data_IF_800814241035
#
_entry.id   IF_800814241035
#
_cell.length_a   1.000
_cell.length_b   1.000
_cell.length_c   1.000
_cell.angle_alpha   90.00
_cell.angle_beta   90.00
_cell.angle_gamma   90.00
#
_symmetry.space_group_name_H-M   'P 1'
#
loop_
_entity.id
_entity.type
_entity.pdbx_description
1 polymer ?
#
# COMPACT_ATOMS: atom_id res chain seq x y z
N UNK A 1 46.42 -46.14 -40.35
CA UNK A 1 45.38 -45.04 -40.10
C UNK A 1 44.53 -45.95 -38.99
N UNK A 2 44.85 -45.61 -37.92
CA UNK A 2 44.17 -46.36 -36.58
C UNK A 2 43.00 -45.20 -36.23
N UNK A 3 41.66 -46.62 -35.92
CA UNK A 3 40.54 -45.80 -35.36
C UNK A 3 40.52 -46.64 -33.59
N UNK A 4 40.92 -45.07 -32.89
CA UNK A 4 40.70 -45.72 -31.12
C UNK A 4 38.99 -45.07 -31.01
N UNK A 5 38.34 -46.33 -30.64
CA UNK A 5 36.88 -46.33 -30.07
C UNK A 5 37.36 -45.96 -28.69
N UNK A 6 36.30 -44.54 -28.17
CA UNK A 6 36.79 -44.15 -26.45
C UNK A 6 35.23 -44.50 -26.03
N UNK A 7 35.39 -45.23 -25.20
CA UNK A 7 34.15 -45.58 -24.12
C UNK A 7 33.88 -45.22 -23.10
N UNK A 8 32.76 -44.68 -23.01
CA UNK A 8 32.26 -43.97 -22.07
C UNK A 8 31.78 -44.56 -21.01
N UNK A 9 32.84 -44.00 -19.40
CA UNK A 9 31.86 -44.92 -18.54
C UNK A 9 31.16 -43.73 -17.87
N UNK A 10 30.10 -44.14 -17.60
CA UNK A 10 29.13 -43.23 -16.08
C UNK A 10 29.54 -43.70 -14.54
N UNK A 11 29.86 -42.36 -14.25
CA UNK A 11 30.02 -42.08 -12.99
C UNK A 11 29.09 -41.65 -11.98
N UNK A 12 28.10 -42.14 -11.84
CA UNK A 12 27.01 -41.57 -10.74
C UNK A 12 27.62 -41.38 -9.50
N UNK A 13 27.45 -39.84 -9.85
CA UNK A 13 27.46 -39.15 -8.35
C UNK A 13 26.91 -39.26 -7.25
N UNK A 14 26.64 -39.71 -6.16
CA UNK A 14 25.75 -39.77 -5.07
C UNK A 14 26.15 -38.68 -4.26
N UNK A 15 25.03 -38.04 -4.25
CA UNK A 15 24.77 -36.70 -3.50
C UNK A 15 23.99 -37.46 -2.04
N UNK A 16 24.84 -37.08 -1.10
CA UNK A 16 23.93 -36.89 -0.07
C UNK A 16 23.68 -35.96 0.43
N UNK A 17 22.54 -35.54 0.66
CA UNK A 17 21.32 -34.89 1.58
C UNK A 17 22.53 -33.99 3.11
N UNK A 18 22.63 -32.87 2.83
CA UNK A 18 23.10 -32.06 4.08
C UNK A 18 21.98 -31.79 5.11
N UNK A 19 22.51 -32.39 5.99
CA UNK A 19 21.61 -32.13 7.29
C UNK A 19 21.53 -31.08 7.72
N UNK A 20 20.73 -30.12 8.39
CA UNK A 20 20.57 -28.97 8.41
C UNK A 20 21.08 -29.11 10.36
N UNK A 21 22.12 -28.09 10.62
CA UNK A 21 22.32 -28.01 11.86
C UNK A 21 21.15 -27.02 12.30
N UNK A 22 21.34 -27.02 14.00
CA UNK A 22 19.97 -26.24 15.00
C UNK A 22 20.76 -25.29 14.81
N UNK A 23 20.48 -23.43 14.92
CA UNK A 23 21.05 -22.29 14.89
C UNK A 23 21.87 -22.04 15.69
N UNK A 24 23.34 -21.93 15.62
CA UNK A 24 23.84 -21.30 16.67
C UNK A 24 23.61 -19.81 17.29
N UNK A 25 23.52 -19.76 18.43
CA UNK A 25 23.26 -18.96 19.40
C UNK A 25 23.74 -17.55 18.81
N UNK A 26 23.48 -16.44 19.11
CA UNK A 26 23.94 -15.11 18.33
C UNK A 26 24.12 -14.48 19.40
N UNK A 27 25.95 -14.59 19.44
CA UNK A 27 26.70 -14.13 20.99
C UNK A 27 27.62 -13.20 19.37
N UNK A 28 27.92 -11.53 20.44
CA UNK A 28 28.63 -10.72 19.76
C UNK A 28 29.00 -10.72 18.07
N UNK A 29 28.18 -9.83 17.76
CA UNK A 29 28.98 -8.92 16.71
C UNK A 29 28.67 -7.85 16.48
N UNK A 30 29.73 -6.61 17.15
CA UNK A 30 29.58 -5.24 16.71
C UNK A 30 30.52 -5.34 15.75
N UNK A 31 29.65 -4.16 15.11
CA UNK A 31 30.03 -3.78 13.60
C UNK A 31 30.86 -2.39 13.87
N UNK A 32 32.30 -2.04 14.04
CA UNK A 32 33.09 -1.24 14.60
C UNK A 32 33.35 -0.32 13.35
N UNK A 33 32.06 0.95 13.34
CA UNK A 33 32.12 2.43 12.43
C UNK A 33 33.92 2.41 12.67
N UNK A 34 34.91 3.04 11.81
CA UNK A 34 36.19 3.81 11.99
C UNK A 34 35.53 5.07 11.76
N UNK A 35 35.49 5.96 12.22
CA UNK A 35 35.24 7.30 12.66
C UNK A 35 36.93 8.18 13.52
N UNK A 36 37.74 8.64 12.81
CA UNK A 36 38.23 9.56 13.57
C UNK A 36 38.23 10.43 14.66
N UNK A 37 38.64 10.68 15.26
CA UNK A 37 38.95 11.88 16.01
C UNK A 37 38.80 11.80 17.88
N UNK A 38 39.98 12.64 18.24
CA UNK A 38 40.09 12.99 19.68
C UNK A 38 39.52 12.15 20.61
N UNK A 39 41.32 12.03 21.35
CA UNK A 39 40.98 12.17 22.48
C UNK A 39 40.54 13.28 23.43
N UNK A 40 40.08 12.62 24.91
CA UNK A 40 41.03 13.38 26.29
C UNK A 40 40.17 13.12 27.24
N UNK A 41 40.76 12.71 28.42
CA UNK A 41 40.94 12.24 29.64
C UNK A 41 39.84 11.47 30.60
N UNK A 42 40.54 10.58 31.12
CA UNK A 42 40.06 9.73 32.57
C UNK A 42 39.68 10.97 33.52
N UNK A 43 38.72 10.67 34.31
CA UNK A 43 38.45 10.67 35.80
C UNK A 43 37.29 9.91 36.21
N UNK A 44 38.29 8.86 36.64
CA UNK A 44 36.73 8.30 37.86
C UNK A 44 36.09 8.84 38.99
N UNK A 45 34.82 8.28 39.19
CA UNK A 45 34.25 9.10 40.36
C UNK A 45 33.27 7.70 40.65
N UNK A 46 33.47 6.90 41.36
CA UNK A 46 32.33 6.23 43.04
C UNK A 46 31.85 7.06 43.81
N UNK A 47 30.29 7.23 43.51
CA UNK A 47 30.24 7.19 45.03
C UNK A 47 28.33 6.89 44.87
N UNK A 48 27.88 5.99 45.66
CA UNK A 48 26.51 6.02 46.73
C UNK A 48 25.77 6.93 46.99
N UNK A 49 24.57 7.17 46.63
CA UNK A 49 23.86 7.90 47.61
C UNK A 49 22.07 6.88 47.75
N UNK A 50 21.65 6.04 48.87
CA UNK A 50 20.59 5.42 49.13
C UNK A 50 19.74 6.23 49.50
N UNK A 51 18.49 6.56 49.70
CA UNK A 51 17.17 6.87 50.16
C UNK A 51 17.06 8.12 50.40
N UNK A 52 15.77 8.75 50.61
CA UNK A 52 14.76 9.22 51.20
C UNK A 52 13.87 10.03 50.45
N UNK A 53 12.53 9.73 51.51
CA UNK A 53 11.33 10.80 51.46
C UNK A 53 10.43 10.46 50.31
N UNK A 54 9.58 9.17 50.80
CA UNK A 54 7.90 9.30 50.64
C UNK A 54 7.85 10.37 51.14
N UNK A 55 6.29 10.90 50.87
CA UNK A 55 5.25 11.60 51.32
C UNK A 55 5.45 13.14 50.45
N UNK A 56 4.63 13.27 49.52
CA UNK A 56 3.85 14.78 49.25
C UNK A 56 2.92 14.69 47.92
N UNK A 57 1.48 13.96 48.38
CA UNK A 57 0.27 14.50 48.54
C UNK A 57 -0.73 14.47 47.17
N UNK A 58 -1.23 13.78 47.43
CA UNK A 58 -3.02 13.85 46.96
C UNK A 58 -2.70 15.02 46.14
N UNK A 59 -3.24 15.72 44.40
CA UNK A 59 -3.93 16.19 44.05
C UNK A 59 -4.65 15.91 43.08
N UNK A 60 -6.09 15.48 43.00
CA UNK A 60 -7.59 15.35 42.62
C UNK A 60 -7.26 16.31 41.20
N UNK A 61 -6.86 15.43 40.38
CA UNK A 61 -6.96 16.27 38.87
C UNK A 61 -8.91 15.83 38.32
N UNK A 62 -9.56 16.37 38.15
CA UNK A 62 -10.69 16.50 37.57
C UNK A 62 -10.73 16.10 35.93
N UNK A 63 -10.72 15.38 35.65
CA UNK A 63 -10.70 14.68 33.64
C UNK A 63 -11.86 15.58 33.59
N UNK A 64 -12.15 16.33 32.53
CA UNK A 64 -13.08 16.53 31.73
C UNK A 64 -13.73 15.63 30.59
N UNK A 65 -14.54 14.77 30.89
CA UNK A 65 -15.31 13.67 30.05
C UNK A 65 -15.61 14.64 28.55
N UNK A 66 -14.90 14.40 27.45
CA UNK A 66 -15.16 14.75 26.20
C UNK A 66 -16.23 13.72 25.85
N UNK A 67 -17.59 13.92 25.99
CA UNK A 67 -18.81 13.80 25.09
C UNK A 67 -18.77 14.17 24.02
N UNK A 68 -18.45 13.22 22.80
CA UNK A 68 -18.97 13.48 21.46
C UNK A 68 -20.07 13.15 21.53
N UNK A 69 -20.92 14.01 21.37
CA UNK A 69 -22.52 13.81 20.93
C UNK A 69 -22.41 13.37 19.76
N UNK A 70 -22.76 12.53 19.08
CA UNK A 70 -23.12 12.28 17.97
C UNK A 70 -24.71 12.43 17.72
N UNK A 71 -24.88 13.44 16.60
CA UNK A 71 -26.41 13.58 15.98
C UNK A 71 -26.90 12.05 15.43
N UNK A 72 -27.74 12.15 16.19
CA UNK A 72 -28.78 10.68 16.11
C UNK A 72 -29.75 11.21 14.81
N UNK A 73 -29.73 11.72 14.14
CA UNK A 73 -31.19 11.40 12.96
C UNK A 73 -31.78 10.68 12.70
N UNK A 74 -32.48 10.28 13.55
CA UNK A 74 -34.16 9.48 13.51
C UNK A 74 -35.03 9.87 14.06
N UNK A 75 -36.45 10.04 12.73
CA UNK A 75 -37.76 10.00 13.36
C UNK A 75 -38.33 11.07 13.49
N UNK A 76 -39.25 11.83 12.83
CA UNK A 76 -40.43 11.55 12.87
C UNK A 76 -41.50 12.16 11.86
N UNK A 77 -42.25 11.29 11.41
CA UNK A 77 -43.38 10.94 10.33
C UNK A 77 -44.62 11.99 11.38
N UNK A 78 -45.16 13.20 10.94
CA UNK A 78 -46.49 13.66 10.95
C UNK A 78 -47.26 14.13 9.77
N UNK A 79 -48.30 13.73 9.40
CA UNK A 79 -49.02 13.87 8.25
C UNK A 79 -49.65 15.50 7.55
N UNK A 80 -49.21 15.97 6.04
CA UNK A 80 -50.45 16.47 5.37
C UNK A 80 -50.55 17.82 5.84
N UNK A 81 -50.05 18.23 4.60
CA UNK A 81 -50.68 19.44 3.89
C UNK A 81 -50.43 19.94 2.58
N UNK A 82 -51.20 20.55 1.79
CA UNK A 82 -51.62 20.52 0.20
C UNK A 82 -50.73 21.73 -0.21
N UNK A 83 -50.03 21.37 -1.44
CA UNK A 83 -50.16 22.62 -2.22
C UNK A 83 -48.97 24.12 -1.93
N UNK A 84 -47.75 24.02 -2.87
CA UNK A 84 -47.01 25.00 -3.40
C UNK A 84 -46.39 24.37 -4.70
N UNK A 85 -45.94 25.52 -5.66
CA UNK A 85 -45.25 25.05 -6.82
C UNK A 85 -43.80 24.63 -7.13
N UNK A 86 -43.37 24.57 -8.36
CA UNK A 86 -42.06 24.50 -7.77
C UNK A 86 -41.36 25.34 -7.90
N UNK A 87 -40.00 25.61 -6.65
CA UNK A 87 -38.74 26.38 -6.90
C UNK A 87 -37.86 25.52 -7.48
N UNK A 88 -37.08 25.94 -8.73
CA UNK A 88 -36.23 25.71 -9.35
C UNK A 88 -34.72 25.36 -8.83
N UNK A 89 -33.81 24.87 -8.33
CA UNK A 89 -32.72 24.42 -7.70
C UNK A 89 -32.09 25.49 -8.65
N UNK A 90 -30.76 26.10 -8.08
CA UNK A 90 -29.69 26.58 -8.87
C UNK A 90 -28.91 25.31 -9.64
N UNK A 91 -28.47 25.32 -10.11
CA UNK A 91 -27.47 24.93 -11.20
C UNK A 91 -26.15 25.67 -10.75
N UNK A 92 -25.22 25.02 -10.22
CA UNK A 92 -23.47 25.36 -10.09
C UNK A 92 -23.05 24.84 -11.37
N UNK A 93 -22.78 26.04 -12.12
CA UNK A 93 -22.14 26.22 -12.73
C UNK A 93 -20.84 25.42 -12.33
N UNK A 94 -19.79 24.63 -12.72
CA UNK A 94 -18.29 24.54 -12.44
C UNK A 94 -17.81 25.69 -14.01
N UNK A 95 -17.07 26.44 -13.81
CA UNK A 95 -15.90 26.95 -14.78
C UNK A 95 -15.24 26.35 -15.90
N UNK A 96 -15.86 26.08 -16.57
CA UNK A 96 -15.30 25.62 -18.27
C UNK A 96 -14.21 26.54 -18.34
N UNK A 97 -13.11 25.64 -18.02
CA UNK A 97 -11.84 26.40 -18.56
C UNK A 97 -11.59 25.99 -19.85
N UNK A 98 -12.32 27.20 -20.95
CA UNK A 98 -11.74 27.01 -22.10
C UNK A 98 -10.40 27.48 -22.26
N UNK A 99 -9.44 26.71 -22.94
CA UNK A 99 -8.34 27.18 -23.18
C UNK A 99 -8.48 26.89 -24.59
N UNK A 100 -8.06 27.94 -25.33
CA UNK A 100 -8.02 28.27 -26.95
C UNK A 100 -7.12 28.28 -27.53
N UNK A 101 -6.85 26.79 -28.04
CA UNK A 101 -5.43 27.07 -28.49
C UNK A 101 -5.38 27.62 -30.22
N UNK A 102 -4.62 28.31 -30.22
CA UNK A 102 -3.80 29.33 -31.20
C UNK A 102 -3.18 28.62 -32.05
N UNK A 103 -3.92 27.95 -33.09
CA UNK A 103 -3.13 27.05 -34.41
C UNK A 103 -2.28 28.43 -35.00
N UNK A 104 -0.68 28.62 -34.52
CA UNK A 104 -0.15 28.80 -36.03
C UNK A 104 1.19 27.65 -36.28
N UNK A 105 0.17 27.43 -37.77
CA UNK A 105 0.92 26.95 -38.87
C UNK A 105 1.84 27.87 -39.69
N UNK A 106 3.03 27.45 -40.29
CA UNK A 106 3.91 28.23 -40.96
C UNK A 106 4.38 29.53 -41.18
N UNK A 107 5.98 30.03 -40.91
CA UNK A 107 6.80 29.14 -42.37
C UNK A 107 7.90 30.19 -42.25
N UNK A 108 9.19 29.87 -42.94
CA UNK A 108 10.36 29.93 -43.12
C UNK A 108 11.42 31.33 -42.98
N UNK A 109 12.59 31.18 -42.94
CA UNK A 109 13.66 31.87 -42.96
C UNK A 109 13.87 32.33 -44.28
N UNK A 110 14.60 33.61 -44.19
CA UNK A 110 15.49 34.43 -44.46
C UNK A 110 15.92 35.90 -43.75
N UNK A 111 16.67 36.50 -43.08
CA UNK A 111 17.27 37.79 -43.87
C UNK A 111 17.78 38.54 -42.64
N UNK A 112 19.06 38.84 -42.16
CA UNK A 112 19.91 40.15 -42.36
C UNK A 112 19.42 41.42 -41.90
N UNK A 113 19.93 41.94 -40.68
CA UNK A 113 19.89 43.34 -40.31
C UNK A 113 20.34 43.82 -39.05
N UNK A 114 21.24 44.46 -38.98
CA UNK A 114 21.85 45.20 -37.57
C UNK A 114 20.99 46.46 -37.54
N UNK A 115 21.20 46.10 -36.18
CA UNK A 115 20.81 47.81 -35.02
C UNK A 115 21.00 47.64 -33.79
N UNK A 116 21.38 48.40 -32.96
CA UNK A 116 21.50 48.86 -31.93
C UNK A 116 20.28 49.03 -30.67
N UNK A 117 20.84 48.05 -29.44
CA UNK A 117 20.04 48.24 -28.16
C UNK A 117 18.91 49.64 -28.01
N UNK A 118 18.17 49.20 -26.71
CA UNK A 118 17.99 48.71 -25.23
C UNK A 118 17.06 47.41 -24.18
N UNK A 119 17.36 47.01 -23.40
CA UNK A 119 17.06 46.46 -22.20
C UNK A 119 15.67 46.09 -22.62
N UNK A 120 15.33 44.36 -21.75
CA UNK A 120 14.48 43.87 -21.30
C UNK A 120 14.86 43.15 -20.64
N UNK A 121 14.49 42.39 -19.36
CA UNK A 121 14.52 41.61 -18.24
C UNK A 121 13.82 39.93 -19.72
N UNK A 122 15.20 39.14 -19.22
CA UNK A 122 14.37 37.52 -19.38
C UNK A 122 13.40 37.24 -18.54
N UNK A 123 12.22 36.60 -19.15
CA UNK A 123 11.34 35.81 -18.80
C UNK A 123 11.30 34.48 -19.05
N UNK A 124 11.55 33.63 -18.04
CA UNK A 124 12.26 32.43 -17.70
C UNK A 124 10.69 31.65 -18.25
N UNK A 125 10.81 31.21 -19.59
CA UNK A 125 9.76 30.65 -20.04
C UNK A 125 10.25 28.99 -19.58
N UNK A 126 9.56 28.03 -18.79
CA UNK A 126 10.10 26.84 -18.71
C UNK A 126 9.32 25.90 -19.31
N UNK A 127 9.70 24.85 -20.06
CA UNK A 127 9.19 24.45 -21.18
C UNK A 127 8.47 23.12 -20.22
N UNK A 128 7.00 23.30 -20.99
CA UNK A 128 6.06 21.50 -20.70
C UNK A 128 6.85 20.30 -20.86
N UNK A 129 7.02 19.84 -19.98
CA UNK A 129 7.84 18.44 -20.67
C UNK A 129 7.01 17.41 -20.12
N UNK A 130 6.12 16.98 -21.30
CA UNK A 130 5.60 15.77 -21.03
C UNK A 130 6.07 14.13 -20.82
N UNK A 131 5.98 14.08 -19.76
CA UNK A 131 7.00 12.78 -19.50
C UNK A 131 5.90 12.00 -19.93
N UNK A 132 6.20 11.33 -20.97
CA UNK A 132 5.34 10.20 -21.72
C UNK A 132 5.87 8.35 -21.12
N UNK A 133 4.90 7.92 -19.78
CA UNK A 133 5.64 6.73 -19.37
C UNK A 133 5.77 5.68 -20.43
N UNK A 134 7.26 4.98 -21.06
CA UNK A 134 6.55 3.64 -21.95
C UNK A 134 5.87 2.91 -21.24
N UNK A 135 5.19 2.15 -21.40
CA UNK A 135 4.67 1.23 -20.92
C UNK A 135 5.42 0.24 -21.79
N UNK A 136 6.17 -0.70 -21.48
CA UNK A 136 6.79 -1.78 -22.23
C UNK A 136 6.00 -3.20 -21.75
N UNK A 137 4.39 -3.56 -22.20
CA UNK A 137 3.67 -4.40 -22.19
C UNK A 137 3.16 -4.72 -23.42
N UNK A 138 3.27 -5.72 -24.01
CA UNK A 138 2.83 -7.20 -25.03
C UNK A 138 2.47 -6.27 -26.44
N UNK A 139 3.19 -7.10 -27.41
CA UNK A 139 2.94 -6.74 -28.53
C UNK A 139 1.39 -7.80 -29.40
N UNK A 140 0.62 -6.89 -29.70
CA UNK A 140 -0.55 -7.32 -30.28
C UNK A 140 -0.41 -8.07 -31.88
N UNK A 141 -0.91 -9.13 -32.45
CA UNK A 141 -0.55 -9.46 -33.76
C UNK A 141 -1.95 -8.82 -34.63
N UNK A 142 -1.86 -8.75 -35.95
CA UNK A 142 -2.74 -8.28 -36.27
C UNK A 142 -4.06 -9.07 -36.98
N UNK A 143 -5.20 -9.31 -36.52
CA UNK A 143 -5.75 -10.93 -37.63
C UNK A 143 -7.02 -9.30 -38.14
N UNK A 144 -7.22 -10.26 -39.32
CA UNK A 144 -8.21 -9.58 -40.32
C UNK A 144 -9.92 -9.29 -40.13
N UNK A 145 -9.70 -8.51 -41.18
CA UNK A 145 -11.14 -8.08 -41.58
C UNK A 145 -11.89 -9.12 -41.92
N UNK A 146 -13.04 -9.01 -41.65
CA UNK A 146 -14.42 -9.33 -42.32
C UNK A 146 -15.78 -8.41 -42.04
N UNK A 147 -16.48 -8.44 -43.11
CA UNK A 147 -17.20 -6.95 -43.28
C UNK A 147 -18.73 -8.58 -43.47
N UNK A 148 -19.86 -8.30 -42.84
CA UNK A 148 -21.04 -8.51 -43.60
C UNK A 148 -22.10 -7.91 -42.72
N UNK A 149 -23.57 -7.72 -43.19
CA UNK A 149 -24.53 -6.84 -42.57
C UNK A 149 -25.50 -6.42 -41.79
N UNK A 150 -25.81 -5.38 -41.65
CA UNK A 150 -27.10 -4.70 -40.83
C UNK A 150 -28.12 -5.34 -40.86
N UNK A 151 -28.73 -5.93 -39.53
CA UNK A 151 -29.87 -6.15 -39.54
C UNK A 151 -30.57 -5.32 -38.17
N UNK A 152 -32.16 -5.45 -38.47
CA UNK A 152 -32.80 -4.47 -38.07
C UNK A 152 -32.84 -4.30 -35.93
N UNK A 153 -33.58 -3.24 -35.54
CA UNK A 153 -33.28 -3.45 -34.18
C UNK A 153 -34.58 -3.91 -33.17
N UNK A 154 -34.34 -4.80 -32.36
CA UNK A 154 -36.06 -5.14 -31.81
C UNK A 154 -35.40 -4.54 -30.51
N UNK A 155 -37.39 -4.82 -29.90
CA UNK A 155 -37.05 -4.11 -29.06
C UNK A 155 -35.97 -4.51 -27.54
N UNK A 156 -35.96 -3.70 -26.49
CA UNK A 156 -35.42 -4.76 -25.41
C UNK A 156 -36.31 -5.40 -24.77
N UNK A 157 -35.96 -6.42 -24.55
CA UNK A 157 -36.53 -7.67 -23.30
C UNK A 157 -35.70 -6.80 -22.12
N UNK A 158 -36.27 -7.09 -20.69
CA UNK A 158 -36.04 -6.33 -19.39
C UNK A 158 -35.12 -7.89 -18.74
N UNK A 159 -34.05 -7.90 -19.08
CA UNK A 159 -33.42 -9.55 -18.66
C UNK A 159 -32.99 -8.87 -16.84
N UNK A 160 -33.63 -10.31 -16.69
CA UNK A 160 -33.13 -11.36 -15.57
C UNK A 160 -31.70 -10.77 -14.85
N UNK A 161 -31.63 -10.23 -13.44
CA UNK A 161 -30.24 -10.22 -12.91
C UNK A 161 -29.72 -12.02 -13.08
N UNK A 162 -28.76 -12.04 -13.70
CA UNK A 162 -27.77 -13.59 -13.85
C UNK A 162 -27.81 -14.30 -11.97
N UNK A 163 -28.66 -15.08 -12.30
CA UNK A 163 -28.22 -16.05 -11.01
C UNK A 163 -26.98 -16.55 -10.44
N UNK A 164 -26.46 -16.12 -9.14
CA UNK A 164 -25.27 -16.21 -8.34
C UNK A 164 -24.37 -17.82 -9.17
N UNK A 165 -23.17 -17.45 -9.75
CA UNK A 165 -22.70 -18.67 -10.13
C UNK A 165 -22.29 -19.53 -8.93
N UNK A 166 -22.62 -20.86 -8.85
CA UNK A 166 -21.98 -21.57 -7.86
C UNK A 166 -20.69 -22.04 -7.88
N UNK A 167 -20.33 -21.51 -6.97
CA UNK A 167 -18.69 -22.02 -6.68
C UNK A 167 -18.40 -23.23 -6.76
N UNK A 168 -17.27 -23.29 -7.49
CA UNK A 168 -16.57 -24.81 -8.04
C UNK A 168 -16.26 -25.68 -7.05
N UNK A 169 -17.15 -26.88 -6.81
CA UNK A 169 -16.66 -28.01 -5.89
C UNK A 169 -15.11 -28.68 -5.87
N UNK A 170 -14.19 -27.93 -5.65
CA UNK A 170 -12.21 -28.48 -5.90
C UNK A 170 -12.84 -30.24 -5.39
N UNK A 171 -12.08 -31.03 -6.16
CA UNK A 171 -11.30 -31.98 -5.56
C UNK A 171 -10.84 -32.54 -4.66
N UNK A 172 -10.32 -33.08 -3.69
CA UNK A 172 -9.73 -33.36 -2.46
C UNK A 172 -8.43 -34.17 -3.36
N UNK A 173 -6.84 -33.20 -3.30
CA UNK A 173 -5.83 -33.11 -3.71
C UNK A 173 -5.06 -33.87 -2.88
N UNK A 174 -4.47 -35.30 -3.12
CA UNK A 174 -3.49 -35.68 -2.44
C UNK A 174 -2.04 -34.92 -2.15
N UNK A 175 -1.96 -34.68 -0.42
CA UNK A 175 -0.53 -35.03 0.28
C UNK A 175 0.72 -34.10 0.10
N UNK A 176 -0.05 -32.93 -0.62
CA UNK A 176 1.44 -31.57 -0.27
C UNK A 176 0.79 -30.45 0.19
N UNK A 177 1.52 -30.25 1.57
CA UNK A 177 0.81 -28.70 2.09
C UNK A 177 1.67 -27.51 1.35
N UNK A 178 1.24 -27.44 -0.07
CA UNK A 178 2.16 -26.55 -0.93
C UNK A 178 1.47 -25.19 -1.03
N UNK A 179 1.75 -24.52 -0.06
CA UNK A 179 0.71 -22.98 0.09
C UNK A 179 1.89 -21.95 -0.89
N UNK A 180 0.77 -21.68 -2.15
CA UNK A 180 0.86 -20.60 -2.53
C UNK A 180 0.55 -19.41 -2.64
N UNK A 181 1.14 -18.44 -2.31
CA UNK A 181 0.27 -17.13 -2.12
C UNK A 181 0.45 -15.78 -2.90
N UNK A 182 -0.47 -15.14 -3.38
CA UNK A 182 -0.17 -14.26 -4.19
C UNK A 182 -0.59 -12.95 -3.19
N UNK A 183 0.44 -11.91 -2.75
CA UNK A 183 0.54 -10.92 -2.34
C UNK A 183 0.41 -9.64 -2.62
N UNK A 184 -0.65 -8.73 -2.50
CA UNK A 184 -0.85 -7.71 -2.89
C UNK A 184 -0.60 -6.25 -2.07
N UNK A 185 1.05 -6.09 -1.77
CA UNK A 185 1.82 -5.29 -1.29
C UNK A 185 1.34 -3.46 -1.39
N UNK A 186 0.20 -3.08 -0.53
CA UNK A 186 0.32 -1.92 -0.68
C UNK A 186 1.20 -0.94 0.04
N UNK A 187 1.68 0.03 -0.49
CA UNK A 187 2.61 1.25 0.42
C UNK A 187 2.16 1.39 1.43
N UNK A 188 3.11 1.19 2.67
CA UNK A 188 2.72 1.52 3.89
C UNK A 188 1.80 1.27 5.05
N UNK A 189 1.07 0.17 4.41
CA UNK A 189 0.22 -1.19 5.34
C UNK A 189 0.91 -1.72 5.89
N UNK A 190 2.17 -1.65 6.28
CA UNK A 190 2.80 -3.44 7.13
C UNK A 190 3.02 -4.32 6.04
N UNK A 191 3.02 -4.19 4.95
CA UNK A 191 3.42 -5.21 3.60
C UNK A 191 5.29 -5.79 4.02
N UNK A 192 5.84 -4.74 4.34
CA UNK A 192 7.29 -5.56 4.45
C UNK A 192 7.36 -6.55 5.78
N UNK A 193 6.76 -6.22 6.67
CA UNK A 193 6.72 -6.91 7.88
C UNK A 193 5.88 -8.24 7.76
N UNK A 194 4.47 -8.16 7.06
CA UNK A 194 3.68 -9.14 6.87
C UNK A 194 4.33 -10.15 5.40
N UNK A 195 5.47 -9.58 4.56
CA UNK A 195 5.86 -10.60 3.66
C UNK A 195 6.95 -11.35 4.46
N UNK A 196 7.79 -10.67 5.60
CA UNK A 196 8.70 -11.38 6.90
C UNK A 196 7.82 -12.67 7.05
N UNK A 197 6.57 -12.29 7.84
CA UNK A 197 6.06 -13.40 8.16
C UNK A 197 5.48 -14.69 6.95
N UNK A 198 5.06 -14.35 6.05
CA UNK A 198 4.78 -15.00 4.93
C UNK A 198 5.86 -15.81 4.54
N UNK A 199 7.12 -15.49 4.57
CA UNK A 199 8.73 -16.20 4.22
C UNK A 199 8.04 -17.12 5.31
N UNK A 200 8.82 -16.79 6.27
CA UNK A 200 8.86 -17.58 7.27
C UNK A 200 7.65 -19.10 7.33
N UNK A 201 6.54 -18.69 7.36
CA UNK A 201 5.80 -19.75 6.80
C UNK A 201 5.58 -20.58 5.76
N UNK A 202 6.42 -19.92 4.54
CA UNK A 202 6.83 -20.76 3.54
C UNK A 202 8.02 -21.52 3.43
N UNK A 203 8.52 -20.94 4.41
CA UNK A 203 9.85 -21.87 4.71
C UNK A 203 9.74 -22.87 5.25
N UNK A 204 8.69 -22.97 6.25
CA UNK A 204 8.29 -23.55 7.35
C UNK A 204 7.41 -25.01 6.64
N UNK A 205 6.76 -24.72 5.76
CA UNK A 205 5.84 -25.47 5.23
C UNK A 205 6.76 -26.63 4.49
N UNK A 206 7.63 -26.00 3.13
CA UNK A 206 8.53 -26.45 1.98
C UNK A 206 9.87 -25.94 2.19
N UNK A 207 10.72 -25.96 3.35
CA UNK A 207 12.20 -25.78 3.12
C UNK A 207 13.24 -25.68 1.86
N UNK A 208 13.15 -26.56 1.39
CA UNK A 208 13.68 -27.50 0.36
C UNK A 208 13.26 -26.33 -0.84
N UNK A 209 12.05 -25.58 -1.27
CA UNK A 209 11.09 -25.02 -2.62
C UNK A 209 11.74 -23.97 -2.07
N UNK A 210 11.76 -23.55 -0.71
CA UNK A 210 11.63 -21.97 0.01
C UNK A 210 12.67 -21.56 0.63
N UNK A 211 14.15 -22.14 0.06
CA UNK A 211 15.67 -22.07 1.13
C UNK A 211 15.70 -20.70 0.89
N UNK A 212 15.10 -19.86 -0.30
CA UNK A 212 15.71 -18.28 -0.20
C UNK A 212 14.84 -17.54 0.92
N UNK A 213 13.40 -17.91 1.35
CA UNK A 213 12.51 -17.42 2.28
C UNK A 213 13.08 -17.98 3.74
N UNK A 214 14.04 -18.85 3.89
CA UNK A 214 14.56 -19.43 5.11
C UNK A 214 15.97 -18.58 5.79
N UNK A 215 16.51 -18.50 4.53
CA UNK A 215 17.21 -17.61 4.62
C UNK A 215 17.54 -15.75 4.81
N UNK A 216 16.48 -15.49 4.10
CA UNK A 216 16.27 -14.05 3.78
C UNK A 216 14.63 -13.56 4.25
N UNK A 217 14.13 -14.17 5.38
CA UNK A 217 13.05 -13.67 5.68
C UNK A 217 12.03 -11.99 6.05
N UNK A 218 12.99 -11.27 6.59
CA UNK A 218 12.99 -10.05 6.17
C UNK A 218 12.74 -9.10 4.74
N UNK A 219 13.34 -9.76 3.67
CA UNK A 219 13.95 -8.91 2.65
C UNK A 219 13.38 -9.72 0.84
N UNK A 220 12.81 -8.64 0.48
CA UNK A 220 12.56 -9.50 -1.31
C UNK A 220 12.87 -8.26 -1.97
N UNK A 221 14.16 -8.33 -2.45
CA UNK A 221 14.57 -7.53 -3.67
C UNK A 221 14.42 -8.21 -4.73
N UNK A 222 14.47 -7.21 -6.17
CA UNK A 222 14.35 -7.15 -7.27
C UNK A 222 14.93 -8.30 -8.23
N UNK A 223 16.21 -8.84 -8.25
CA UNK A 223 17.07 -9.22 -8.46
C UNK A 223 16.96 -11.15 -8.29
N UNK A 224 17.10 -11.66 -6.70
CA UNK A 224 17.74 -12.80 -6.98
C UNK A 224 16.65 -13.64 -6.12
N UNK A 225 15.81 -12.63 -5.09
CA UNK A 225 15.50 -13.63 -3.97
C UNK A 225 13.76 -14.40 -4.11
N UNK A 226 12.91 -14.24 -4.91
CA UNK A 226 11.87 -15.08 -4.75
C UNK A 226 11.74 -16.13 -4.05
N UNK A 227 11.03 -15.27 -2.98
CA UNK A 227 10.42 -16.80 -2.31
C UNK A 227 9.41 -17.85 -3.65
N UNK A 228 9.61 -18.85 -3.66
CA UNK A 228 9.01 -19.80 -4.69
C UNK A 228 7.54 -19.69 -4.26
N UNK A 229 6.99 -19.50 -3.20
CA UNK A 229 5.50 -19.72 -2.97
C UNK A 229 4.61 -18.43 -2.83
N UNK A 230 5.85 -17.37 -2.87
CA UNK A 230 4.98 -15.64 -2.93
C UNK A 230 5.16 -15.00 -3.75
N UNK A 231 3.81 -14.85 -4.37
CA UNK A 231 3.79 -14.04 -5.96
C UNK A 231 3.61 -13.04 -5.68
N UNK A 232 3.87 -11.68 -5.72
CA UNK A 232 3.32 -9.98 -5.40
C UNK A 232 4.37 -9.78 -4.47
N UNK A 233 5.30 -10.28 -3.90
CA UNK A 233 6.29 -10.27 -3.08
C UNK A 233 6.96 -8.99 -3.41
N UNK A 234 7.45 -8.98 -4.26
CA UNK A 234 8.50 -7.57 -4.84
C UNK A 234 7.28 -6.34 -5.46
N UNK A 235 7.53 -5.02 -5.13
CA UNK A 235 7.08 -3.89 -6.09
C UNK A 235 5.46 -3.63 -5.46
N UNK A 236 4.73 -2.54 -5.72
CA UNK A 236 3.59 -1.99 -5.74
C UNK A 236 2.91 -2.03 -6.76
N UNK A 237 2.95 -3.27 -7.77
CA UNK A 237 2.09 -3.72 -9.00
C UNK A 237 1.09 -4.48 -8.74
N UNK A 238 -0.21 -3.99 -8.46
CA UNK A 238 -0.96 -5.49 -8.29
C UNK A 238 -1.69 -5.86 -9.45
N UNK A 239 -1.43 -7.26 -9.24
CA UNK A 239 -1.77 -8.31 -10.71
C UNK A 239 -3.44 -8.67 -10.40
N UNK A 240 -4.33 -7.69 -10.70
CA UNK A 240 -5.99 -7.77 -9.77
C UNK A 240 -6.05 -9.08 -11.11
N UNK A 241 -5.78 -9.52 -11.69
CA UNK A 241 -6.15 -10.84 -12.44
C UNK A 241 -6.25 -12.34 -11.43
N UNK A 242 -4.93 -12.29 -10.82
CA UNK A 242 -4.75 -13.11 -9.98
C UNK A 242 -6.06 -13.05 -8.62
N UNK A 243 -6.34 -12.19 -8.00
CA UNK A 243 -7.49 -11.25 -6.79
C UNK A 243 -8.50 -12.69 -6.84
N UNK A 244 -8.77 -13.16 -8.43
CA UNK A 244 -9.94 -13.81 -8.34
C UNK A 244 -9.46 -15.28 -9.34
N UNK A 245 -8.49 -15.57 -8.76
CA UNK A 245 -7.49 -16.74 -9.73
C UNK A 245 -6.90 -17.45 -8.81
N UNK A 246 -6.34 -18.62 -8.41
CA UNK A 246 -5.21 -19.84 -7.50
C UNK A 246 -3.86 -18.50 -7.87
N UNK A 247 -2.97 -18.59 -7.19
CA UNK A 247 -3.28 -18.92 -5.88
C UNK A 247 -4.38 -17.67 -4.90
N UNK A 248 -4.47 -18.28 -3.86
CA UNK A 248 -5.75 -17.34 -2.74
C UNK A 248 -4.77 -16.19 -2.98
N UNK A 249 -5.63 -14.84 -2.77
CA UNK A 249 -4.69 -13.45 -2.68
C UNK A 249 -4.92 -12.91 -1.38
N UNK A 250 -3.33 -12.34 -1.19
CA UNK A 250 -3.98 -11.95 0.23
C UNK A 250 -3.15 -10.22 0.36
N UNK A 251 -4.04 -9.19 1.44
CA UNK A 251 -3.37 -7.68 1.12
C UNK A 251 -3.36 -7.42 2.56
N UNK A 252 -2.92 -5.78 3.01
CA UNK A 252 -2.59 -5.30 4.30
C UNK A 252 -3.45 -4.26 3.82
N UNK A 253 -4.12 -3.47 4.83
CA UNK A 253 -4.94 -2.48 4.57
C UNK A 253 -4.60 -1.34 5.83
N UNK A 254 -4.95 -0.25 5.50
CA UNK A 254 -4.45 0.87 6.21
C UNK A 254 -5.40 2.42 6.67
N UNK A 255 -5.52 2.47 7.66
CA UNK A 255 -6.15 3.27 7.82
C UNK A 255 -5.66 4.77 7.22
N UNK A 256 -6.48 5.53 6.06
CA UNK A 256 -5.59 6.51 4.84
C UNK A 256 -5.10 7.35 5.62
N UNK A 257 -5.44 8.45 7.13
CA UNK A 257 -4.43 9.10 7.32
C UNK A 257 -3.37 8.63 8.13
N UNK A 258 -3.04 7.83 8.63
CA UNK A 258 -1.95 6.74 9.48
C UNK A 258 -1.18 6.45 8.01
N UNK A 259 -1.59 6.32 7.07
CA UNK A 259 -1.18 5.66 5.98
C UNK A 259 -0.13 6.76 5.18
N UNK A 260 -1.12 7.61 5.05
CA UNK A 260 -0.19 9.09 4.64
C UNK A 260 0.73 9.97 5.22
N UNK A 261 0.39 10.13 6.29
CA UNK A 261 1.72 10.16 7.78
C UNK A 261 2.55 9.13 7.12
N UNK A 262 2.41 8.11 7.32
CA UNK A 262 3.71 7.35 7.14
C UNK A 262 4.40 7.07 6.19
N UNK A 263 3.06 7.16 4.57
CA UNK A 263 4.62 7.67 3.35
C UNK A 263 5.38 9.05 3.52
N UNK A 264 4.65 10.04 3.95
CA UNK A 264 5.92 11.75 3.77
C UNK A 264 7.18 11.15 5.01
N UNK A 265 6.78 10.82 5.59
CA UNK A 265 8.11 10.48 6.34
C UNK A 265 8.91 9.18 5.36
N UNK A 266 8.71 8.14 4.68
CA UNK A 266 9.05 7.44 4.33
C UNK A 266 9.83 7.30 2.83
N UNK A 267 11.11 6.71 2.73
CA UNK A 267 11.70 7.20 1.65
C UNK A 267 11.04 6.30 -0.01
N UNK A 268 11.12 7.07 -0.84
CA UNK A 268 10.30 7.09 -1.91
C UNK A 268 8.69 7.12 -1.93
N UNK A 269 8.34 7.42 -0.78
CA UNK A 269 6.31 7.57 -0.78
C UNK A 269 6.68 8.95 -0.15
N UNK A 270 7.56 9.60 -0.93
CA UNK A 270 7.40 11.03 -0.18
C UNK A 270 8.49 12.10 -1.24
N UNK A 271 7.78 13.14 -1.72
CA UNK A 271 8.20 14.00 -2.61
C UNK A 271 9.84 14.99 -2.52
N UNK A 272 10.08 14.50 -1.02
CA UNK A 272 11.25 15.16 -0.24
C UNK A 272 12.37 13.98 -0.64
N UNK A 273 11.71 12.97 -1.04
CA UNK A 273 12.65 11.45 -0.73
C UNK A 273 12.02 10.65 -1.94
N UNK A 274 12.09 11.43 -2.72
CA UNK A 274 11.52 10.65 -4.21
C UNK A 274 12.76 9.55 -4.81
N UNK A 275 12.04 8.20 -4.83
CA UNK A 275 13.11 7.39 -5.67
C UNK A 275 12.32 6.73 -6.61
N UNK A 276 10.92 7.21 -7.01
CA UNK A 276 10.11 6.63 -8.55
C UNK A 276 10.80 7.46 -9.45
N UNK A 277 10.96 8.51 -8.64
CA UNK A 277 10.59 9.98 -10.12
C UNK A 277 9.43 10.39 -10.79
N UNK A 278 8.16 10.38 -9.52
CA UNK A 278 7.36 10.53 -9.59
C UNK A 278 6.71 12.07 -10.53
N UNK A 279 7.58 12.80 -9.88
CA UNK A 279 8.14 14.66 -10.63
C UNK A 279 9.17 14.41 -11.10
N UNK A 280 9.87 14.76 -12.24
CA UNK A 280 10.89 15.53 -12.70
C UNK A 280 11.43 16.37 -11.51
N UNK A 281 10.43 17.94 -11.00
CA UNK A 281 10.92 18.50 -9.86
C UNK A 281 11.53 17.88 -8.45
N UNK A 282 10.93 16.88 -8.41
CA UNK A 282 11.27 16.58 -7.00
C UNK A 282 12.79 16.19 -6.67
N UNK A 283 13.01 15.56 -8.07
CA UNK A 283 14.76 15.42 -7.75
C UNK A 283 15.49 17.01 -6.95
N UNK A 284 15.21 17.95 -7.58
CA UNK A 284 15.56 19.19 -7.22
C UNK A 284 15.31 19.43 -5.48
N UNK A 285 14.68 19.07 -5.03
CA UNK A 285 13.97 19.20 -3.70
C UNK A 285 15.37 18.23 -2.70
N UNK A 286 15.58 17.07 -3.62
CA UNK A 286 16.57 15.84 -3.08
C UNK A 286 17.74 16.32 -3.30
N UNK A 287 18.58 17.14 -4.08
CA UNK A 287 19.38 18.00 -4.53
C UNK A 287 19.33 19.32 -3.56
N UNK A 288 18.83 19.79 -2.77
CA UNK A 288 18.84 20.73 -1.96
C UNK A 288 18.50 21.92 -2.96
N UNK A 289 17.93 22.02 -4.34
CA UNK A 289 17.84 23.00 -5.10
C UNK A 289 16.51 23.65 -4.97
N UNK A 290 15.65 22.50 -4.02
CA UNK A 290 13.87 23.41 -4.35
C UNK A 290 13.65 23.20 -2.73
N UNK A 291 12.57 23.97 -2.20
CA UNK A 291 12.00 23.77 -1.19
C UNK A 291 11.66 22.31 -0.68
N UNK A 292 11.87 22.12 0.81
CA UNK A 292 10.89 20.68 1.15
C UNK A 292 9.55 20.68 1.25
N UNK A 293 8.95 20.06 0.65
CA UNK A 293 7.47 19.94 0.59
C UNK A 293 7.39 19.43 2.16
N UNK A 294 6.12 20.48 2.43
CA UNK A 294 5.47 20.27 3.92
C UNK A 294 3.89 19.10 3.95
N UNK A 295 3.59 18.88 4.93
CA UNK A 295 2.24 17.91 5.01
C UNK A 295 1.03 18.05 4.39
N UNK A 296 0.94 19.70 4.23
CA UNK A 296 -0.16 20.23 3.71
C UNK A 296 0.19 20.83 2.41
N UNK A 297 1.01 20.61 1.95
CA UNK A 297 1.32 20.88 0.61
C UNK A 297 1.29 19.01 -0.05
N UNK A 298 1.60 18.49 0.49
CA UNK A 298 1.84 17.10 -0.06
C UNK A 298 0.58 16.47 0.09
N UNK A 299 -0.90 16.35 0.86
CA UNK A 299 -1.61 16.32 0.79
C UNK A 299 -2.55 16.28 -0.23
N UNK A 300 -2.92 17.65 -1.07
CA UNK A 300 -2.59 17.93 -2.14
C UNK A 300 -2.31 17.70 -3.35
N UNK A 301 -1.26 16.75 -3.18
CA UNK A 301 -0.55 16.36 -4.63
C UNK A 301 -1.67 14.89 -4.72
N UNK A 302 -2.44 15.50 -6.21
CA UNK A 302 -2.72 13.88 -6.83
C UNK A 302 -2.36 12.53 -7.04
N UNK A 303 -0.92 12.87 -6.80
CA UNK A 303 -0.36 11.40 -6.98
C UNK A 303 -0.24 10.13 -5.82
N UNK A 304 -0.32 11.42 -4.22
CA UNK A 304 -0.31 10.96 -3.28
C UNK A 304 -1.95 10.54 -2.94
N UNK A 305 -2.65 10.90 -2.73
CA UNK A 305 -3.97 10.71 -2.77
C UNK A 305 -4.45 9.19 -3.35
N UNK A 306 -5.94 8.62 -2.60
CA UNK A 306 -6.49 7.26 -2.97
C UNK A 306 -5.52 6.42 -3.45
N UNK A 307 -4.13 6.04 -2.69
CA UNK A 307 -3.56 5.07 -3.16
C UNK A 307 -3.88 3.70 -3.25
N UNK A 308 -5.02 3.51 -1.99
CA UNK A 308 -5.36 1.89 -1.88
C UNK A 308 -6.28 1.46 -2.96
N UNK A 309 -7.46 2.72 -3.32
CA UNK A 309 -7.91 2.87 -4.19
C UNK A 309 -7.45 2.46 -5.89
N UNK A 310 -6.76 3.50 -5.90
CA UNK A 310 -5.72 3.71 -6.74
C UNK A 310 -5.18 2.12 -7.86
N UNK A 311 -4.43 1.62 -6.57
CA UNK A 311 -3.76 0.19 -6.90
C UNK A 311 -4.67 -0.66 -7.48
N UNK A 312 -5.91 -1.12 -6.26
CA UNK A 312 -6.78 -2.18 -6.59
C UNK A 312 -8.09 -1.86 -7.54
N UNK A 313 -8.15 -0.90 -7.73
CA UNK A 313 -9.54 -0.28 -8.95
C UNK A 313 -8.58 -0.02 -10.27
N UNK A 314 -7.32 0.80 -10.49
CA UNK A 314 -6.76 0.79 -11.79
C UNK A 314 -5.63 0.15 -12.05
N UNK A 315 -5.36 -1.26 -11.18
CA UNK A 315 -4.32 -1.92 -11.52
C UNK A 315 -3.29 -1.51 -11.71
N UNK A 316 -2.69 -0.37 -11.39
CA UNK A 316 -1.67 0.60 -11.29
C UNK A 316 -0.41 0.82 -10.51
N UNK A 317 0.91 1.34 -10.69
CA UNK A 317 1.34 1.80 -10.11
C UNK A 317 0.85 3.26 -9.02
N UNK A 318 0.85 2.93 -7.68
CA UNK A 318 0.42 3.80 -6.52
C UNK A 318 0.77 5.47 -6.75
N UNK A 319 1.80 6.00 -7.41
CA UNK A 319 1.86 6.95 -7.62
C UNK A 319 2.15 7.73 -8.76
N UNK A 320 1.12 7.03 -10.02
CA UNK A 320 0.80 7.85 -11.29
C UNK A 320 -0.13 8.57 -11.36
N UNK A 321 -0.84 9.50 -12.12
CA UNK A 321 -2.03 10.37 -11.37
C UNK A 321 -2.85 9.95 -12.23
N UNK A 322 -3.15 8.74 -11.69
CA UNK A 322 -4.53 8.75 -12.25
C UNK A 322 -6.01 9.24 -11.15
N UNK A 323 -6.93 9.86 -12.00
CA UNK A 323 -8.10 10.09 -11.80
C UNK A 323 -8.81 9.34 -11.07
N UNK A 324 -9.32 8.82 -9.68
CA UNK A 324 -10.31 7.75 -9.51
C UNK A 324 -11.69 8.50 -9.81
N UNK A 325 -12.55 7.37 -10.66
CA UNK A 325 -13.59 7.32 -10.84
C UNK A 325 -14.69 6.84 -10.15
N UNK A 326 -16.16 6.62 -9.89
CA UNK A 326 -17.08 5.85 -9.49
C UNK A 326 -16.64 4.38 -10.17
N UNK A 327 -16.14 3.98 -11.44
CA UNK A 327 -15.74 2.63 -12.07
C UNK A 327 -14.56 2.14 -11.36
N UNK A 328 -13.48 3.20 -11.12
CA UNK A 328 -12.34 2.46 -10.28
C UNK A 328 -12.60 2.02 -9.23
N UNK A 329 -13.33 3.04 -8.84
CA UNK A 329 -13.31 2.61 -6.91
C UNK A 329 -14.69 1.08 -6.94
N UNK A 330 -15.56 0.93 -7.95
CA UNK A 330 -16.27 -0.27 -7.87
C UNK A 330 -15.45 -0.99 -8.19
N UNK A 331 -14.01 -1.41 -8.98
CA UNK A 331 -13.32 -2.30 -9.22
C UNK A 331 -12.23 -2.68 -8.10
N UNK A 332 -12.01 -1.63 -7.02
CA UNK A 332 -11.27 -1.55 -6.24
C UNK A 332 -11.77 -2.54 -4.89
N UNK A 333 -13.48 -2.01 -5.11
CA UNK A 333 -14.49 -2.72 -3.97
C UNK A 333 -14.33 -4.56 -4.55
N UNK A 334 -14.81 -4.44 -6.01
CA UNK A 334 -14.58 -5.86 -6.33
C UNK A 334 -13.05 -6.58 -5.87
N UNK A 335 -12.15 -5.81 -6.27
CA UNK A 335 -11.19 -6.47 -5.55
C UNK A 335 -10.72 -7.03 -4.15
N UNK A 336 -11.40 -5.89 -3.51
CA UNK A 336 -11.41 -5.57 -1.70
C UNK A 336 -12.07 -7.34 -1.53
N UNK A 337 -13.24 -7.56 -1.76
CA UNK A 337 -13.90 -8.80 -1.78
C UNK A 337 -13.52 -10.20 -2.84
N UNK A 338 -12.86 -9.80 -3.38
CA UNK A 338 -11.68 -11.04 -4.18
C UNK A 338 -10.73 -11.65 -3.08
N UNK A 339 -10.36 -10.72 -2.21
CA UNK A 339 -8.93 -11.37 -1.47
C UNK A 339 -9.29 -12.49 -0.69
N UNK A 340 -8.35 -13.24 -0.71
CA UNK A 340 -8.84 -15.13 0.32
C UNK A 340 -8.34 -14.29 1.85
N UNK A 341 -7.63 -13.19 1.84
CA UNK A 341 -7.51 -12.41 3.61
C UNK A 341 -7.11 -11.05 3.43
N UNK A 342 -7.75 -10.15 3.74
CA UNK A 342 -7.78 -8.78 4.40
C UNK A 342 -7.65 -8.72 5.58
N UNK A 343 -5.73 -8.14 5.56
CA UNK A 343 -5.62 -7.95 7.41
C UNK A 343 -5.60 -5.97 7.33
N UNK A 344 -5.44 -5.73 9.05
CA UNK A 344 -5.59 -4.10 8.86
C UNK A 344 -4.11 -4.02 10.00
N UNK A 345 -3.37 -2.78 9.26
CA UNK A 345 -2.18 -2.84 10.10
C UNK A 345 -2.69 -2.00 11.75
N UNK A 346 -4.17 -1.51 12.17
CA UNK A 346 -4.38 -1.13 12.90
C UNK A 346 -3.97 -2.04 14.42
N UNK A 347 -4.56 -3.40 13.86
CA UNK A 347 -4.33 -4.74 14.54
C UNK A 347 -3.27 -5.70 13.90
N UNK A 348 -2.27 -5.49 13.77
CA UNK A 348 -0.93 -6.05 13.08
C UNK A 348 -1.20 -7.66 13.28
N UNK A 349 -1.02 -7.53 14.79
CA UNK A 349 -0.54 -9.18 15.48
C UNK A 349 -1.28 -9.85 14.99
N UNK A 350 -2.95 -9.38 15.45
CA UNK A 350 -4.08 -10.22 15.19
C UNK A 350 -4.31 -10.55 14.10
N UNK A 351 -3.57 -9.74 13.08
CA UNK A 351 -3.95 -10.06 11.37
C UNK A 351 -3.15 -10.87 11.36
N UNK A 352 -2.07 -11.31 11.73
CA UNK A 352 -0.96 -12.15 11.43
C UNK A 352 -1.71 -13.48 12.05
N UNK A 353 -1.81 -13.59 12.86
CA UNK A 353 -2.57 -14.83 13.62
C UNK A 353 -3.36 -15.29 13.03
N UNK A 354 -4.78 -14.62 12.93
CA UNK A 354 -5.66 -15.03 12.05
C UNK A 354 -5.20 -15.17 10.53
N UNK A 355 -4.35 -14.54 9.95
CA UNK A 355 -4.08 -15.16 8.62
C UNK A 355 -3.37 -16.34 8.56
N UNK A 356 -2.48 -16.90 10.01
CA UNK A 356 -2.33 -18.41 10.27
C UNK A 356 -3.53 -19.04 10.19
N UNK A 357 -4.60 -19.02 10.86
CA UNK A 357 -5.56 -19.81 10.93
C UNK A 357 -6.66 -20.16 9.47
N UNK A 358 -6.36 -18.88 9.13
CA UNK A 358 -7.24 -18.71 7.70
C UNK A 358 -6.11 -20.09 6.93
N UNK A 359 -5.03 -19.63 7.07
CA UNK A 359 -4.31 -20.46 5.90
C UNK A 359 -3.74 -22.22 6.57
N UNK A 360 -4.33 -22.55 7.61
CA UNK A 360 -4.37 -23.70 8.45
C UNK A 360 -3.05 -24.46 8.17
N UNK A 361 -2.07 -23.27 8.82
CA UNK A 361 -0.84 -23.63 8.92
C UNK A 361 -0.15 -23.95 10.23
N UNK A 362 -1.56 -24.06 11.09
CA UNK A 362 -1.17 -24.57 12.48
C UNK A 362 -0.22 -23.30 13.39
N UNK A 363 0.02 -23.43 14.89
CA UNK A 363 0.09 -22.76 15.44
C UNK A 363 1.57 -22.85 15.25
N UNK A 364 2.03 -22.31 14.13
CA UNK A 364 3.72 -21.45 13.88
C UNK A 364 4.23 -20.71 14.49
N UNK A 365 5.03 -21.14 15.61
CA UNK A 365 5.95 -19.86 16.26
C UNK A 365 6.88 -19.11 15.63
N UNK A 366 6.21 -18.24 14.94
CA UNK A 366 6.50 -17.05 13.73
C UNK A 366 6.91 -15.89 15.12
N UNK A 367 7.99 -15.38 14.82
CA UNK A 367 8.33 -14.08 15.33
C UNK A 367 7.49 -12.76 14.76
N UNK A 368 6.20 -12.25 15.30
CA UNK A 368 5.05 -11.22 15.30
C UNK A 368 5.93 -9.75 15.37
N UNK A 369 6.80 -9.86 14.33
CA UNK A 369 7.87 -8.06 14.85
C UNK A 369 7.18 -7.27 13.42
N UNK A 370 6.39 -6.36 14.34
CA UNK A 370 6.20 -4.75 13.18
C UNK A 370 7.24 -4.09 13.37
N UNK A 371 8.49 -4.43 12.66
CA UNK A 371 9.82 -4.10 12.35
C UNK A 371 9.79 -2.38 12.51
N UNK A 372 8.50 -1.84 12.61
CA UNK A 372 8.91 -0.63 11.94
C UNK A 372 8.58 0.47 12.90
N UNK A 373 7.34 0.35 13.92
CA UNK A 373 6.87 1.28 14.98
C UNK A 373 7.99 1.09 15.46
N UNK A 374 8.89 0.96 16.36
CA UNK A 374 9.32 1.39 17.06
C UNK A 374 10.53 2.15 17.10
N UNK A 375 10.98 2.38 15.68
CA UNK A 375 12.58 3.25 15.06
C UNK A 375 12.49 4.51 14.37
N UNK A 376 11.12 5.59 15.10
CA UNK A 376 11.27 6.31 14.25
C UNK A 376 12.25 7.47 15.20
N UNK A 377 12.79 8.14 13.98
CA UNK A 377 13.86 9.67 14.94
C UNK A 377 13.11 10.31 16.24
N UNK A 378 13.12 10.96 17.15
CA UNK A 378 12.44 11.24 18.10
C UNK A 378 11.87 13.03 17.66
N UNK A 379 12.28 13.57 16.97
CA UNK A 379 11.85 14.37 15.24
C UNK A 379 10.82 13.95 15.02
N UNK A 380 11.33 13.15 14.33
CA UNK A 380 10.12 12.45 13.33
C UNK A 380 8.70 11.86 14.40
N UNK A 381 8.77 11.42 15.44
CA UNK A 381 7.29 11.31 16.36
C UNK A 381 7.04 12.35 16.32
N UNK A 382 7.33 13.59 17.08
CA UNK A 382 7.10 14.79 17.00
C UNK A 382 6.22 15.28 15.78
N UNK A 383 7.11 15.76 14.94
CA UNK A 383 6.42 16.01 13.73
C UNK A 383 4.71 15.05 13.21
N UNK A 384 5.00 14.09 13.84
CA UNK A 384 3.88 12.65 13.25
C UNK A 384 2.51 13.18 14.33
N UNK A 385 3.17 13.48 15.66
CA UNK A 385 1.92 13.78 16.59
C UNK A 385 1.33 15.11 16.16
N UNK A 386 2.20 16.08 16.06
CA UNK A 386 1.56 17.23 15.97
C UNK A 386 1.39 17.20 14.43
N UNK A 387 1.22 16.95 13.09
CA UNK A 387 0.15 16.77 11.76
C UNK A 387 -0.92 16.05 12.71
N UNK A 388 -1.08 14.95 13.53
CA UNK A 388 -2.05 14.26 14.15
C UNK A 388 -3.06 15.16 15.23
N UNK A 389 -2.57 15.94 15.80
CA UNK A 389 -3.31 17.03 16.59
C UNK A 389 -3.58 17.98 15.63
N UNK A 390 -3.54 18.60 14.78
CA UNK A 390 -4.18 19.37 13.62
C UNK A 390 -5.41 18.81 13.07
N UNK A 391 -6.56 18.83 13.62
CA UNK A 391 -7.83 18.79 13.19
C UNK A 391 -8.13 19.15 11.75
N UNK A 392 -7.46 20.41 11.46
CA UNK A 392 -8.06 21.04 10.23
C UNK A 392 -7.60 19.96 8.67
N UNK A 393 -6.51 19.77 9.53
CA UNK A 393 -5.28 19.04 8.07
C UNK A 393 -5.70 17.75 8.49
N UNK A 394 -6.20 17.43 9.13
CA UNK A 394 -6.37 15.69 9.34
C UNK A 394 -8.09 16.02 8.72
N UNK A 395 -9.26 16.29 9.01
CA UNK A 395 -10.36 16.73 7.79
C UNK A 395 -9.75 16.87 6.54
N UNK A 396 -9.23 18.00 6.16
CA UNK A 396 -8.88 18.11 4.78
C UNK A 396 -7.89 16.59 4.08
N UNK A 397 -7.09 15.78 4.73
CA UNK A 397 -6.74 14.91 4.48
C UNK A 397 -7.67 13.45 4.01
N UNK A 398 -8.80 13.35 5.00
CA UNK A 398 -9.68 12.68 4.83
C UNK A 398 -10.72 12.76 3.99
N UNK A 399 -11.08 14.25 3.72
CA UNK A 399 -11.29 14.49 2.24
C UNK A 399 -11.03 14.44 1.07
N UNK A 400 -9.68 14.21 1.00
CA UNK A 400 -8.60 14.27 -0.29
C UNK A 400 -9.21 12.99 -0.41
N UNK A 401 -9.06 12.07 0.68
CA UNK A 401 -8.99 10.68 0.86
C UNK A 401 -10.16 9.65 0.86
N UNK A 402 -10.83 10.18 0.13
CA UNK A 402 -12.42 9.60 0.75
C UNK A 402 -12.55 8.12 0.14
N UNK A 403 -11.90 8.11 -1.41
CA UNK A 403 -12.37 7.16 -1.66
C UNK A 403 -11.47 6.20 -0.80
N UNK A 404 -10.17 6.02 -0.37
CA UNK A 404 -9.51 5.38 0.49
C UNK A 404 -10.53 5.28 1.88
N UNK A 405 -10.99 5.78 2.28
CA UNK A 405 -11.89 6.00 3.82
C UNK A 405 -12.69 4.46 3.28
N UNK A 406 -13.58 4.86 2.41
CA UNK A 406 -14.28 4.02 1.97
C UNK A 406 -14.34 2.60 1.44
N UNK A 407 -13.31 2.58 1.09
CA UNK A 407 -12.26 1.66 0.93
C UNK A 407 -12.10 0.73 1.86
N UNK A 408 -11.20 1.43 2.75
CA UNK A 408 -10.80 0.96 4.07
C UNK A 408 -11.93 0.49 4.97
N UNK A 409 -12.93 1.04 5.16
CA UNK A 409 -14.04 0.51 6.05
C UNK A 409 -14.64 -1.09 4.89
N UNK A 410 -14.24 -0.88 3.74
CA UNK A 410 -14.83 -2.42 3.90
C UNK A 410 -13.75 -3.21 3.29
N UNK A 411 -12.33 -3.15 4.11
CA UNK A 411 -11.54 -3.74 4.25
C UNK A 411 -11.57 -3.85 5.62
N UNK A 412 -12.14 -3.20 6.19
CA UNK A 412 -12.11 -4.16 8.07
C UNK A 412 -13.57 -4.70 7.94
N UNK A 413 -14.70 -3.98 7.75
CA UNK A 413 -15.68 -5.36 7.21
C UNK A 413 -15.03 -6.90 7.17
N UNK A 414 -14.10 -6.71 6.35
CA UNK A 414 -13.90 -8.57 5.71
C UNK A 414 -12.76 -8.13 6.98
N UNK A 415 -11.89 -7.95 7.48
CA UNK A 415 -10.89 -8.09 8.37
C UNK A 415 -12.05 -8.63 10.08
N UNK A 416 -12.72 -7.77 10.20
CA UNK A 416 -13.94 -8.19 11.30
C UNK A 416 -14.61 -9.72 10.68
N UNK A 417 -15.11 -10.11 10.00
CA UNK A 417 -16.08 -11.20 9.33
C UNK A 417 -14.67 -12.38 9.42
N UNK A 418 -13.68 -12.16 9.10
CA UNK A 418 -12.44 -12.98 9.27
C UNK A 418 -12.74 -13.25 10.76
N UNK A 419 -12.16 -12.28 11.50
CA UNK A 419 -11.79 -12.51 12.91
C UNK A 419 -13.43 -13.22 13.48
N UNK A 420 -14.76 -13.02 13.32
CA UNK A 420 -15.41 -13.45 13.97
C UNK A 420 -15.77 -15.08 13.75
N UNK A 421 -15.05 -15.34 12.96
CA UNK A 421 -15.04 -17.02 12.87
C UNK A 421 -14.38 -17.71 14.45
N UNK A 422 -13.51 -16.51 14.85
CA UNK A 422 -12.50 -17.41 15.99
C UNK A 422 -12.80 -16.30 17.09
N UNK A 423 -13.70 -16.73 18.15
CA UNK A 423 -14.39 -15.60 19.30
C UNK A 423 -12.89 -15.45 19.94
N UNK A 424 -12.02 -16.68 20.08
CA UNK A 424 -10.84 -15.96 21.22
C UNK A 424 -10.29 -15.32 20.39
N UNK A 425 -9.86 -14.97 19.53
CA UNK A 425 -9.26 -13.90 18.48
C UNK A 425 -9.93 -12.39 18.53
N UNK A 426 -11.21 -12.58 18.59
CA UNK A 426 -12.05 -11.20 18.35
C UNK A 426 -11.93 -10.79 19.94
N UNK A 427 -11.90 -11.84 21.37
CA UNK A 427 -11.66 -10.98 22.56
C UNK A 427 -10.58 -10.92 22.67
N UNK A 428 -9.20 -10.35 22.15
CA UNK A 428 -8.26 -9.56 21.69
C UNK A 428 -8.38 -8.37 21.09
N UNK A 429 -9.36 -8.22 20.35
CA UNK A 429 -9.58 -6.73 19.35
C UNK A 429 -9.16 -5.62 20.12
N UNK A 430 -8.68 -4.95 20.32
CA UNK A 430 -8.14 -3.24 20.27
C UNK A 430 -9.53 -2.39 19.72
N UNK A 431 -10.72 -2.69 20.13
CA UNK A 431 -11.81 -1.97 19.75
C UNK A 431 -12.11 -0.02 19.47
N UNK A 432 -10.62 0.55 20.57
CA UNK A 432 -10.22 1.52 19.84
C UNK A 432 -9.40 1.98 18.85
N UNK A 433 -8.87 1.02 18.67
CA UNK A 433 -7.72 1.05 17.30
C UNK A 433 -8.78 0.88 15.99
N UNK A 434 -9.73 -0.54 15.76
CA UNK A 434 -10.40 -0.81 15.32
C UNK A 434 -11.24 -0.97 15.34
N UNK A 435 -12.69 -0.80 14.28
CA UNK A 435 -14.35 -0.72 14.95
C UNK A 435 -14.78 -1.58 14.11
N UNK A 436 -15.31 -2.89 14.44
CA UNK A 436 -15.74 -3.75 13.77
C UNK A 436 -17.50 -3.34 13.92
N UNK A 437 -17.89 -2.91 12.57
CA UNK A 437 -19.58 -3.12 12.74
C UNK A 437 -20.15 -4.02 12.97
N UNK A 438 -21.37 -3.13 13.90
CA UNK A 438 -22.39 -4.16 14.64
C UNK A 438 -22.75 -5.29 12.95
N UNK A 439 -23.20 -6.90 13.26
CA UNK A 439 -23.42 -7.35 12.09
C UNK A 439 -24.94 -7.13 12.04
N UNK A 440 -25.21 -6.25 10.21
CA UNK A 440 -26.85 -5.87 10.44
C UNK A 440 -27.07 -7.75 9.69
N UNK A 441 -27.75 -7.89 11.10
CA UNK A 441 -28.46 -9.19 10.78
C UNK A 441 -29.58 -9.03 10.44
#
# INVERSE_FOLDING_TARGET
>A
MGKKSHSSKNNAVEWSTPQCQPPLTLADKTYGNQGRGGGWRSMTGMLLVTLVMMSVLTMLSVLPTLTTTYLDNSSSEVPGEKNKSPVSRPTVVSPVVTTTYLDNSSSEVPGGGENKSPVSHPTVVSPVVTTTYLDKSSSEVPGEKNKSPVSRPTVPTETQPPAPKSTPKLKPAASSTQVDIHFVHIPKTGGTSLNAVLRQIACHLDPARNADCCLNPGFCDNAHRRCAAIKGCTNHLPNLKWIFEPPPSITMMREPVSRLISAFFYRGHSPNIDSFGVRPEFKQIKLGKAPRVEFPEYIEMVEYQNIQTRMLGAGSFPYRNVTITDEIFAKAQEAVEGFFFVGVQEAYELSVELLQRELKVGELDIPIENERDNNSKPKTKMDKDRIRSDTKLIARTLEVNDWDVRLYDMGVRRFCTALAKYPDLLDKLNTTKVKCPAEST
#
